data_IF_403659605691
#
_entry.id   IF_403659605691
#
_cell.length_a   1.000
_cell.length_b   1.000
_cell.length_c   1.000
_cell.angle_alpha   90.00
_cell.angle_beta   90.00
_cell.angle_gamma   90.00
#
_symmetry.space_group_name_H-M   'P 1'
#
loop_
_entity.id
_entity.type
_entity.pdbx_description
1 polymer ?
#
# COMPACT_ATOMS: atom_id res chain seq x y z
N UNK A 1 0.64 -12.39 7.64
CA UNK A 1 -0.04 -11.55 8.81
C UNK A 1 -0.86 -10.53 8.70
N UNK A 2 -2.11 -10.51 9.47
CA UNK A 2 -3.13 -9.67 9.69
C UNK A 2 -2.92 -7.99 9.44
N UNK A 3 -3.03 -7.22 8.51
CA UNK A 3 -2.64 -5.64 8.62
C UNK A 3 -3.45 -5.08 10.23
N UNK A 4 -4.02 -5.42 10.97
CA UNK A 4 -4.76 -5.11 12.00
C UNK A 4 -3.60 -5.03 13.26
N UNK A 5 -2.32 -6.42 12.94
CA UNK A 5 -1.29 -6.60 13.89
C UNK A 5 -0.36 -4.88 14.06
N UNK A 6 -0.29 -4.47 12.72
CA UNK A 6 0.16 -3.12 12.62
C UNK A 6 -0.34 -1.85 13.22
N UNK A 7 -1.71 -1.97 13.50
CA UNK A 7 -2.48 -0.87 13.91
C UNK A 7 -3.17 -0.19 13.00
N UNK A 8 -3.34 -0.49 11.67
CA UNK A 8 -3.99 0.09 10.49
C UNK A 8 -5.11 -0.30 10.70
N UNK A 9 -6.18 0.86 10.87
CA UNK A 9 -7.05 1.12 11.07
C UNK A 9 -8.33 0.39 10.25
N UNK A 10 -9.31 -0.40 10.32
CA UNK A 10 -10.01 -1.04 9.04
C UNK A 10 -11.27 0.31 8.67
N UNK A 11 -11.65 1.44 8.92
CA UNK A 11 -12.11 2.64 8.10
C UNK A 11 -10.90 2.89 6.79
N UNK A 12 -9.68 3.08 7.37
CA UNK A 12 -8.79 3.31 6.31
C UNK A 12 -9.13 2.53 5.08
N UNK A 13 -8.62 1.05 5.24
CA UNK A 13 -8.72 -0.19 4.70
C UNK A 13 -9.86 0.03 3.45
N UNK A 14 -11.09 0.48 4.62
CA UNK A 14 -12.61 0.02 3.13
C UNK A 14 -12.73 1.77 2.20
N UNK A 15 -12.35 2.20 3.14
CA UNK A 15 -12.55 3.65 1.88
C UNK A 15 -11.29 3.64 0.56
N UNK A 16 -10.01 2.96 1.12
CA UNK A 16 -8.96 2.18 -0.14
C UNK A 16 -9.47 1.55 -0.77
N UNK A 17 -10.40 1.03 -0.23
CA UNK A 17 -10.99 -0.62 -1.09
C UNK A 17 -12.07 0.36 -2.21
N UNK A 18 -12.88 0.94 -1.49
CA UNK A 18 -13.85 1.43 -2.39
C UNK A 18 -13.39 2.51 -3.21
N UNK A 19 -12.23 3.49 -3.31
CA UNK A 19 -11.39 3.95 -3.82
C UNK A 19 -10.54 3.37 -5.29
N UNK A 20 -10.04 2.48 -4.74
CA UNK A 20 -9.44 1.28 -5.69
C UNK A 20 -10.13 0.53 -6.73
N UNK A 21 -12.03 0.36 -6.41
CA UNK A 21 -13.27 -0.26 -7.31
C UNK A 21 -12.75 1.20 -8.61
N UNK A 22 -12.80 2.25 -8.80
CA UNK A 22 -12.34 2.94 -9.65
C UNK A 22 -10.86 3.36 -10.67
N UNK A 23 -11.44 2.26 -11.76
CA UNK A 23 -10.22 2.09 -12.68
C UNK A 23 -8.91 3.26 -12.99
N UNK A 24 -9.61 4.14 -12.86
CA UNK A 24 -8.57 5.29 -13.62
C UNK A 24 -7.51 5.54 -12.02
N UNK A 25 -8.34 5.51 -10.39
CA UNK A 25 -7.34 6.00 -9.40
C UNK A 25 -6.47 3.95 -9.72
N UNK A 26 -7.01 3.02 -9.73
CA UNK A 26 -6.12 1.84 -9.91
C UNK A 26 -4.91 1.86 -10.82
N UNK A 27 -5.21 2.85 -11.93
CA UNK A 27 -4.30 2.82 -12.89
C UNK A 27 -3.00 3.82 -12.68
N UNK A 28 -3.69 4.73 -11.80
CA UNK A 28 -2.80 5.52 -11.70
C UNK A 28 -1.95 5.20 -9.92
N UNK A 29 -2.20 4.15 -9.72
CA UNK A 29 -1.76 3.67 -8.15
C UNK A 29 -0.47 2.51 -9.13
N UNK A 30 -0.75 1.94 -10.37
CA UNK A 30 0.11 0.77 -10.72
C UNK A 30 0.86 1.71 -11.44
N UNK A 31 0.53 3.15 -11.84
CA UNK A 31 1.87 3.47 -12.62
C UNK A 31 2.69 4.24 -11.39
N UNK A 32 2.08 4.13 -10.58
CA UNK A 32 3.63 4.52 -8.91
C UNK A 32 4.49 2.91 -8.66
N UNK A 33 3.47 2.39 -9.12
CA UNK A 33 4.45 1.10 -8.62
C UNK A 33 5.29 0.53 -9.75
N UNK A 34 4.93 1.04 -11.15
CA UNK A 34 5.74 0.98 -12.41
C UNK A 34 7.42 1.37 -11.83
N UNK A 35 8.06 0.08 -12.51
CA UNK A 35 9.66 -0.15 -12.27
C UNK A 35 9.97 0.17 -10.71
N UNK A 36 9.18 -0.55 -9.59
CA UNK A 36 9.75 -0.61 -8.45
C UNK A 36 9.85 -1.82 -8.36
N UNK A 37 11.12 -2.28 -7.41
CA UNK A 37 11.96 -3.30 -7.40
C UNK A 37 11.68 -3.63 -5.77
N UNK A 38 12.10 -5.41 -6.09
CA UNK A 38 12.00 -5.89 -4.53
C UNK A 38 12.83 -4.98 -3.66
N UNK A 39 13.62 -4.46 -4.64
CA UNK A 39 15.26 -4.00 -3.23
C UNK A 39 14.40 -2.53 -2.44
N UNK A 40 13.79 -2.14 -3.72
CA UNK A 40 12.68 -0.50 -3.16
C UNK A 40 11.95 -0.93 -2.29
N UNK A 41 11.32 -1.96 -2.39
CA UNK A 41 10.30 -2.39 -1.31
C UNK A 41 11.09 -2.85 0.43
N UNK A 42 12.44 -2.89 -0.04
CA UNK A 42 13.22 -3.22 1.70
C UNK A 42 13.78 -1.66 1.85
N UNK A 43 14.13 -1.15 1.31
CA UNK A 43 14.41 0.46 1.66
C UNK A 43 13.29 1.44 2.07
N UNK A 44 13.14 1.61 4.09
CA UNK A 44 12.20 2.05 4.60
C UNK A 44 11.72 3.51 3.25
N UNK A 45 12.84 4.19 3.39
CA UNK A 45 12.58 5.43 2.57
C UNK A 45 11.82 5.80 1.04
N UNK A 46 12.30 4.72 0.48
CA UNK A 46 11.52 4.49 -1.12
C UNK A 46 10.50 4.01 -0.31
N UNK A 47 10.14 2.84 0.58
CA UNK A 47 8.46 2.66 0.54
C UNK A 47 7.33 3.63 1.59
N UNK A 48 8.19 4.75 2.23
CA UNK A 48 7.68 5.74 2.65
C UNK A 48 6.79 6.62 1.59
N UNK A 49 7.66 6.58 0.37
CA UNK A 49 7.83 7.72 -0.49
C UNK A 49 6.18 7.28 -1.25
N UNK A 50 6.61 5.62 -1.65
CA UNK A 50 5.34 4.92 -2.18
C UNK A 50 3.93 5.07 -1.38
N UNK A 51 4.11 4.90 -0.42
CA UNK A 51 3.02 5.18 0.67
C UNK A 51 2.60 6.65 0.59
N UNK A 52 3.12 7.85 0.90
CA UNK A 52 2.83 9.03 0.57
C UNK A 52 2.34 9.65 -0.93
N UNK A 53 2.73 8.91 -2.05
CA UNK A 53 2.15 9.28 -3.10
C UNK A 53 0.87 8.70 -3.51
N UNK A 54 1.08 6.93 -3.19
CA UNK A 54 -0.16 6.72 -3.25
C UNK A 54 -1.78 7.17 -2.71
N UNK A 55 -1.22 7.71 -0.92
CA UNK A 55 -2.25 8.47 -0.07
C UNK A 55 -2.86 9.65 -0.86
N UNK A 56 -1.63 10.44 -1.62
CA UNK A 56 -2.06 11.83 -2.34
C UNK A 56 -3.08 10.62 -3.56
N UNK A 57 -3.00 10.24 -4.61
CA UNK A 57 -3.72 9.87 -5.37
C UNK A 57 -4.92 9.13 -5.06
N UNK A 58 -4.94 8.42 -4.05
CA UNK A 58 -6.15 7.94 -3.34
C UNK A 58 -7.05 9.22 -2.70
N UNK A 59 -6.66 10.63 -2.30
CA UNK A 59 -6.98 11.71 -1.95
C UNK A 59 -7.28 11.13 0.07
N UNK A 60 -6.13 10.49 0.44
CA UNK A 60 -6.34 10.00 2.09
C UNK A 60 -4.65 10.95 2.44
N UNK A 61 -5.22 12.25 3.09
CA UNK A 61 -3.90 12.25 3.55
C UNK A 61 -3.74 11.60 4.76
N UNK A 62 -2.49 10.69 5.13
CA UNK A 62 -2.10 9.77 6.15
C UNK A 62 -1.41 11.17 7.37
N UNK A 63 -1.68 10.19 9.03
CA UNK A 63 -0.89 10.68 10.00
C UNK A 63 0.64 10.06 9.56
N UNK A 64 1.57 10.79 10.02
CA UNK A 64 2.72 10.36 10.39
C UNK A 64 3.27 8.72 11.12
N UNK A 65 2.14 8.53 11.75
CA UNK A 65 2.02 7.39 12.62
C UNK A 65 1.06 6.42 11.96
N UNK A 66 0.29 6.71 10.66
CA UNK A 66 -0.25 5.87 9.79
C UNK A 66 0.64 5.18 9.05
N UNK A 67 1.19 6.47 8.68
CA UNK A 67 2.36 6.55 7.29
C UNK A 67 3.32 5.35 7.67
N UNK A 68 3.89 5.13 8.95
CA UNK A 68 5.12 4.07 9.41
C UNK A 68 4.63 3.02 10.04
N UNK A 69 3.32 3.11 10.30
CA UNK A 69 2.60 1.77 10.24
C UNK A 69 2.37 1.26 8.97
N UNK A 70 2.21 1.60 7.88
CA UNK A 70 1.61 1.05 6.72
C UNK A 70 3.25 1.03 6.06
N UNK A 71 4.30 1.48 6.12
CA UNK A 71 5.63 1.35 6.03
C UNK A 71 6.30 -0.33 6.40
N UNK A 72 5.77 -0.18 7.94
CA UNK A 72 6.33 -1.54 8.90
C UNK A 72 5.47 -2.50 8.13
N UNK A 73 4.01 -2.47 7.72
CA UNK A 73 3.22 -3.57 7.40
C UNK A 73 3.80 -4.12 5.68
N UNK A 74 4.33 -3.15 5.36
CA UNK A 74 4.89 -2.69 3.68
C UNK A 74 6.18 -3.93 3.68
N UNK A 75 7.07 -3.54 4.80
CA UNK A 75 8.32 -4.29 4.79
C UNK A 75 8.18 -5.79 4.89
N UNK A 76 6.95 -5.63 6.24
CA UNK A 76 6.74 -6.83 6.73
C UNK A 76 5.92 -8.03 6.02
N UNK A 77 5.32 -7.68 4.89
CA UNK A 77 5.22 -8.66 4.01
C UNK A 77 5.94 -9.38 2.60
N UNK A 78 7.11 -8.41 3.06
CA UNK A 78 7.82 -9.01 2.05
C UNK A 78 7.50 -8.73 0.93
N UNK A 79 6.64 -8.14 0.40
CA UNK A 79 6.02 -7.98 -1.11
C UNK A 79 7.31 -7.76 -2.13
N UNK A 80 6.53 -8.48 -3.48
CA UNK A 80 7.68 -8.28 -4.82
C UNK A 80 6.33 -7.50 -5.40
N UNK A 81 6.58 -6.59 -6.12
CA UNK A 81 6.11 -5.88 -6.99
C UNK A 81 5.59 -6.11 -8.11
N UNK A 82 6.61 -7.30 -8.63
CA UNK A 82 6.07 -8.24 -9.67
C UNK A 82 5.20 -9.17 -10.01
N UNK A 83 5.34 -9.52 -8.38
CA UNK A 83 4.12 -11.02 -8.57
C UNK A 83 3.29 -10.40 -8.47
N UNK A 84 2.22 -10.95 -9.20
CA UNK A 84 1.15 -10.50 -8.79
C UNK A 84 0.53 -11.30 -7.95
N UNK A 85 0.94 -12.84 -7.61
CA UNK A 85 0.25 -13.08 -6.45
C UNK A 85 0.47 -12.86 -5.24
N UNK A 86 1.40 -11.33 -4.57
CA UNK A 86 1.65 -10.78 -3.86
C UNK A 86 0.85 -9.66 -3.59
N UNK A 87 0.17 -9.20 -4.68
CA UNK A 87 -0.64 -7.28 -4.76
C UNK A 87 -1.78 -8.27 -4.58
N UNK A 88 -1.77 -9.85 -5.50
CA UNK A 88 -3.60 -10.29 -5.45
C UNK A 88 -3.80 -10.74 -3.55
N UNK A 89 -2.69 -10.86 -2.84
CA UNK A 89 -2.32 -11.28 -1.56
C UNK A 89 -3.11 -10.23 -0.95
N UNK A 90 -2.38 -9.11 -0.99
CA UNK A 90 -2.63 -7.75 -0.28
C UNK A 90 -3.79 -7.33 -0.28
N UNK A 91 -4.23 -7.24 -1.37
CA UNK A 91 -6.03 -7.64 -1.87
C UNK A 91 -7.17 -8.61 -0.79
N UNK A 92 -6.79 -9.62 -0.83
CA UNK A 92 -6.84 -10.85 -0.38
C UNK A 92 -6.92 -10.78 1.23
N UNK A 93 -6.02 -10.12 1.95
CA UNK A 93 -6.20 -9.83 3.41
C UNK A 93 -6.71 -8.69 3.18
N UNK A 94 -7.60 -7.85 2.40
CA UNK A 94 -8.67 -6.74 2.54
C UNK A 94 -10.23 -7.33 2.38
N UNK A 95 -10.20 -8.46 2.30
CA UNK A 95 -11.50 -9.34 1.87
C UNK A 95 -11.78 -9.54 3.58
#
# INVERSE_FOLDING_TARGET
MSWQKFGIRPDLVERVKVKMKNPATKDRVKALLDGVTKFDLQDRSKVKRLVKSSAKVLGEPLTDLQEEQLVNFVIAQKIDPKSTLHLIKLWAMFR
#
